data_IF_465627631094
#
_entry.id   IF_465627631094
#
_cell.length_a   1.000
_cell.length_b   1.000
_cell.length_c   1.000
_cell.angle_alpha   90.00
_cell.angle_beta   90.00
_cell.angle_gamma   90.00
#
_symmetry.space_group_name_H-M   'P 1'
#
loop_
_entity.id
_entity.type
_entity.pdbx_description
1 polymer ?
#
# COMPACT_ATOMS: atom_id res chain seq x y z
N UNK A 1 -13.03 -26.76 4.37
CA UNK A 1 -12.48 -25.17 3.78
C UNK A 1 -13.47 -24.30 3.71
N UNK A 2 -14.35 -24.44 3.16
CA UNK A 2 -15.64 -23.62 2.71
C UNK A 2 -15.91 -22.76 4.21
N UNK A 3 -15.78 -23.57 5.37
CA UNK A 3 -16.23 -23.05 7.03
C UNK A 3 -15.36 -21.69 6.82
N UNK A 4 -14.43 -21.83 6.79
CA UNK A 4 -12.70 -20.90 7.24
C UNK A 4 -13.39 -19.70 6.32
N UNK A 5 -13.70 -19.48 5.44
CA UNK A 5 -14.45 -18.51 4.77
C UNK A 5 -15.43 -17.63 5.27
N UNK A 6 -16.08 -18.56 5.50
CA UNK A 6 -17.48 -17.89 6.39
C UNK A 6 -17.27 -17.49 7.64
N UNK A 7 -16.25 -18.36 8.19
CA UNK A 7 -16.03 -17.31 9.72
C UNK A 7 -15.23 -16.18 9.66
N UNK A 8 -14.19 -16.08 8.28
CA UNK A 8 -13.49 -14.90 8.21
C UNK A 8 -14.41 -13.59 8.23
N UNK A 9 -15.19 -14.22 7.02
CA UNK A 9 -16.40 -13.08 6.57
C UNK A 9 -17.19 -12.73 7.98
N UNK A 10 -17.84 -13.34 8.75
CA UNK A 10 -18.99 -12.97 9.36
C UNK A 10 -17.91 -12.55 10.62
N UNK A 11 -16.42 -12.37 10.93
CA UNK A 11 -15.62 -11.69 12.09
C UNK A 11 -15.45 -10.67 11.21
N UNK A 12 -15.27 -10.18 9.65
CA UNK A 12 -14.79 -9.11 8.99
C UNK A 12 -15.89 -8.01 8.69
N UNK A 13 -17.27 -8.59 9.26
CA UNK A 13 -18.37 -7.96 8.72
C UNK A 13 -18.23 -6.67 9.86
N UNK A 14 -18.39 -6.60 11.10
CA UNK A 14 -18.58 -5.48 12.09
C UNK A 14 -17.50 -4.84 12.01
N UNK A 15 -16.00 -5.75 11.47
CA UNK A 15 -15.00 -4.62 11.45
C UNK A 15 -15.04 -3.88 10.20
N UNK A 16 -16.24 -4.03 9.09
CA UNK A 16 -16.12 -3.26 8.22
C UNK A 16 -17.69 -2.09 8.33
N UNK A 17 -18.28 -2.15 9.31
CA UNK A 17 -19.56 -1.57 9.81
C UNK A 17 -18.76 -0.30 11.02
N UNK A 18 -17.75 -0.71 11.64
CA UNK A 18 -17.07 0.44 12.78
C UNK A 18 -15.77 0.65 12.32
N UNK A 19 -15.35 0.55 10.81
CA UNK A 19 -14.31 1.53 10.11
C UNK A 19 -15.87 2.15 9.14
N UNK A 20 -15.74 3.23 9.31
CA UNK A 20 -16.39 4.44 8.32
C UNK A 20 -16.14 3.94 7.09
N UNK A 21 -16.88 3.54 6.12
CA UNK A 21 -16.59 3.89 4.79
C UNK A 21 -15.68 4.63 4.27
N UNK A 22 -14.32 4.24 3.85
CA UNK A 22 -13.79 5.42 3.65
C UNK A 22 -14.37 6.86 2.70
N UNK A 23 -15.00 7.11 2.98
CA UNK A 23 -16.13 8.86 2.01
C UNK A 23 -14.96 9.55 1.54
N UNK A 24 -13.44 9.63 1.85
CA UNK A 24 -13.50 10.51 1.34
C UNK A 24 -11.78 9.85 1.22
N UNK A 25 -11.57 8.90 0.64
CA UNK A 25 -10.29 8.10 -0.65
C UNK A 25 -9.96 9.60 -1.08
N UNK A 26 -10.44 10.75 -1.13
CA UNK A 26 -9.34 11.97 -1.58
C UNK A 26 -8.97 12.19 -0.12
N UNK A 27 -9.77 12.45 0.55
CA UNK A 27 -8.39 12.97 2.23
C UNK A 27 -7.45 12.23 2.28
N UNK A 28 -7.54 10.46 2.44
CA UNK A 28 -6.38 9.50 2.40
C UNK A 28 -5.73 9.96 1.58
N UNK A 29 -5.66 10.14 0.20
CA UNK A 29 -4.92 10.00 -0.73
C UNK A 29 -4.26 11.24 -0.88
N UNK A 30 -4.61 12.46 -0.55
CA UNK A 30 -4.18 13.42 -0.51
C UNK A 30 -3.06 13.99 0.81
N UNK A 31 -3.14 12.91 1.99
CA UNK A 31 -2.65 12.76 2.84
C UNK A 31 -1.32 11.78 2.40
N UNK A 32 -1.92 10.69 2.07
CA UNK A 32 -0.76 10.16 1.34
C UNK A 32 0.33 10.97 0.47
N UNK A 33 -0.15 11.69 -0.40
CA UNK A 33 0.50 12.12 -1.56
C UNK A 33 1.53 13.47 -0.92
N UNK A 34 0.90 14.35 -0.02
CA UNK A 34 1.58 14.97 0.70
C UNK A 34 2.64 14.53 1.57
N UNK A 35 2.37 13.16 2.06
CA UNK A 35 3.31 12.36 2.74
C UNK A 35 4.86 11.83 1.59
N UNK A 36 4.25 11.47 0.55
CA UNK A 36 4.98 10.90 -0.81
C UNK A 36 5.61 12.07 -1.29
N UNK A 37 4.94 13.44 -1.23
CA UNK A 37 5.36 14.59 -1.69
C UNK A 37 6.63 15.02 -0.77
N UNK A 38 6.75 15.09 0.61
CA UNK A 38 7.76 15.53 1.48
C UNK A 38 8.60 14.06 1.32
N UNK A 39 8.27 13.17 1.68
CA UNK A 39 9.36 12.00 1.42
C UNK A 39 10.24 11.84 0.12
N UNK A 40 9.62 12.28 -1.29
CA UNK A 40 9.62 12.55 -2.23
C UNK A 40 10.50 13.93 -2.47
N UNK A 41 10.74 14.84 -1.57
CA UNK A 41 11.71 16.15 -1.96
C UNK A 41 12.83 15.63 -1.44
N UNK A 42 13.15 14.87 -0.03
CA UNK A 42 13.63 14.33 0.37
C UNK A 42 14.49 13.28 -0.29
N UNK A 43 13.48 12.59 -0.76
CA UNK A 43 14.21 11.39 -1.45
C UNK A 43 14.41 12.35 -2.82
N UNK A 44 13.95 13.32 -3.68
CA UNK A 44 14.27 13.46 -5.25
C UNK A 44 15.93 13.73 -5.48
N UNK A 45 16.56 14.31 -4.21
CA UNK A 45 17.68 14.15 -3.87
C UNK A 45 18.75 12.75 -3.81
N UNK A 46 18.09 12.00 -3.95
CA UNK A 46 18.60 10.70 -3.13
C UNK A 46 18.27 9.41 -4.36
N UNK A 47 16.96 10.07 -5.15
CA UNK A 47 16.41 9.54 -5.99
C UNK A 47 16.97 8.88 -7.60
N UNK A 48 17.73 9.39 -7.59
CA UNK A 48 18.84 8.94 -9.03
C UNK A 48 19.21 7.58 -8.32
N UNK A 49 19.63 7.61 -7.01
CA UNK A 49 20.57 6.25 -6.81
C UNK A 49 19.57 5.48 -6.22
N UNK A 50 18.09 5.52 -5.43
CA UNK A 50 17.11 4.65 -5.19
C UNK A 50 16.47 4.41 -5.53
N UNK A 51 16.11 4.91 -7.27
CA UNK A 51 15.42 4.26 -8.36
C UNK A 51 16.55 3.14 -9.01
N UNK A 52 17.68 3.16 -8.90
CA UNK A 52 18.05 2.02 -9.33
C UNK A 52 18.47 0.98 -8.74
N UNK A 53 18.77 1.59 -7.43
CA UNK A 53 17.65 0.30 -6.17
C UNK A 53 17.10 -0.77 -6.40
N UNK A 54 16.01 0.64 -6.47
CA UNK A 54 14.80 0.01 -5.95
C UNK A 54 14.59 -0.87 -7.93
N UNK A 55 14.95 -0.44 -8.76
CA UNK A 55 14.73 -1.20 -10.22
C UNK A 55 15.35 -2.63 -10.27
N UNK A 56 16.99 -2.81 -9.43
CA UNK A 56 17.24 -4.36 -9.67
C UNK A 56 16.89 -4.96 -8.18
N UNK A 57 16.28 -4.73 -7.48
CA UNK A 57 15.40 -5.06 -6.83
C UNK A 57 14.31 -6.01 -7.07
N UNK A 58 13.90 -4.77 -7.40
CA UNK A 58 11.92 -5.28 -8.23
C UNK A 58 12.48 -6.24 -9.64
N UNK A 59 13.72 -6.25 -9.94
CA UNK A 59 13.83 -7.29 -11.62
C UNK A 59 14.09 -8.39 -10.75
N UNK A 60 14.90 -8.56 -9.88
CA UNK A 60 15.35 -9.44 -8.32
C UNK A 60 14.00 -10.33 -8.35
N UNK A 61 13.18 -9.55 -7.55
CA UNK A 61 11.84 -10.10 -7.07
C UNK A 61 10.62 -10.69 -8.28
N UNK A 62 10.34 -9.94 -9.27
CA UNK A 62 10.20 -10.42 -10.57
C UNK A 62 10.92 -11.83 -10.94
N UNK A 63 11.98 -11.49 -11.19
CA UNK A 63 12.96 -12.97 -11.47
C UNK A 63 12.57 -14.05 -10.66
N UNK A 64 12.55 -13.83 -9.23
CA UNK A 64 12.41 -14.67 -8.27
C UNK A 64 10.99 -15.57 -8.18
N UNK A 65 10.06 -14.83 -8.69
CA UNK A 65 8.49 -14.81 -8.85
C UNK A 65 8.03 -15.69 -10.08
N UNK A 66 9.21 -16.46 -10.66
CA UNK A 66 8.83 -16.96 -12.39
C UNK A 66 9.56 -18.16 -12.25
#
# INVERSE_FOLDING_TARGET
MLQLFFAIAFSAVPLTLYIPPIRSLNLFVETVENFLRQTATYTLRTYPRVRMGCSRIFNSLVRLTR
#
